data_IF_473890134534
#
_entry.id   IF_473890134534
#
_cell.length_a   1.000
_cell.length_b   1.000
_cell.length_c   1.000
_cell.angle_alpha   90.00
_cell.angle_beta   90.00
_cell.angle_gamma   90.00
#
_symmetry.space_group_name_H-M   'P 1'
#
loop_
_entity.id
_entity.type
_entity.pdbx_description
1 polymer ?
#
# COMPACT_ATOMS: atom_id res chain seq x y z
N UNK A 1 -21.18 19.41 10.33
CA UNK A 1 -20.65 17.70 10.00
C UNK A 1 -19.72 18.13 8.74
N UNK A 2 -18.39 17.67 9.62
CA UNK A 2 -17.52 17.61 8.72
C UNK A 2 -17.35 15.85 7.93
N UNK A 3 -17.75 16.72 6.43
CA UNK A 3 -17.61 15.63 5.41
C UNK A 3 -15.53 15.42 5.22
N UNK A 4 -14.94 14.70 5.52
CA UNK A 4 -13.66 14.29 5.42
C UNK A 4 -13.23 13.62 4.08
N UNK A 5 -14.16 14.24 3.16
CA UNK A 5 -14.16 13.73 1.88
C UNK A 5 -13.15 14.04 0.76
N UNK A 6 -11.81 13.35 1.02
CA UNK A 6 -10.76 14.06 0.03
C UNK A 6 -9.42 13.40 0.66
N UNK A 7 -8.67 13.26 -0.82
CA UNK A 7 -7.21 12.61 -0.28
C UNK A 7 -6.55 14.35 1.10
N UNK A 8 -6.22 13.86 2.15
CA UNK A 8 -5.25 14.40 2.63
C UNK A 8 -3.66 14.95 1.68
N UNK A 9 -3.61 16.43 1.00
CA UNK A 9 -2.39 17.12 0.07
C UNK A 9 -1.50 17.11 1.19
N UNK A 10 -1.58 17.76 2.31
CA UNK A 10 -0.13 18.00 3.31
C UNK A 10 -0.84 17.14 4.35
N UNK A 11 0.22 16.77 5.27
CA UNK A 11 0.06 16.05 6.34
C UNK A 11 -0.70 15.20 6.60
N UNK A 12 -0.37 13.91 5.76
CA UNK A 12 -0.93 12.46 5.70
C UNK A 12 -0.81 11.79 6.88
N UNK A 13 0.70 12.27 7.26
CA UNK A 13 1.57 11.60 8.38
C UNK A 13 0.81 12.19 9.81
N UNK A 14 0.89 13.14 9.99
CA UNK A 14 0.56 13.99 11.04
C UNK A 14 -1.06 13.19 11.56
N UNK A 15 -1.56 13.48 10.07
CA UNK A 15 -3.07 12.78 10.55
C UNK A 15 -3.68 11.58 10.74
N UNK A 16 -2.73 10.55 10.23
CA UNK A 16 -2.95 9.04 10.28
C UNK A 16 -2.49 9.08 11.74
N UNK A 17 -1.23 9.65 12.41
CA UNK A 17 -0.90 9.13 13.98
C UNK A 17 -1.73 9.77 14.62
N UNK A 18 -2.20 11.31 14.24
CA UNK A 18 -3.46 11.69 15.30
C UNK A 18 -4.82 10.82 15.46
N UNK A 19 -5.23 10.02 14.63
CA UNK A 19 -6.21 9.37 14.01
C UNK A 19 -5.97 7.92 15.53
N UNK A 20 -4.52 7.05 14.81
CA UNK A 20 -4.39 6.06 15.39
C UNK A 20 -3.52 5.61 16.54
N UNK A 21 -3.29 6.89 16.92
CA UNK A 21 -2.12 6.86 17.61
C UNK A 21 -2.41 6.54 18.84
N UNK A 22 -3.64 6.37 19.78
CA UNK A 22 -4.04 5.49 20.35
C UNK A 22 -4.83 4.28 20.56
N UNK A 23 -4.18 3.65 19.08
CA UNK A 23 -4.35 2.07 19.36
C UNK A 23 -5.88 1.88 18.40
N UNK A 24 -6.12 2.50 17.62
CA UNK A 24 -7.33 2.02 16.99
C UNK A 24 -7.30 0.67 16.24
N UNK A 25 -8.10 0.10 16.68
CA UNK A 25 -8.42 -1.35 16.26
C UNK A 25 -9.44 -1.53 15.00
N UNK A 26 -10.50 -0.37 15.58
CA UNK A 26 -11.71 -0.73 14.24
C UNK A 26 -11.70 0.61 13.30
N UNK A 27 -11.39 0.61 11.97
CA UNK A 27 -11.87 1.72 11.16
C UNK A 27 -13.30 1.97 10.79
N UNK A 28 -14.11 2.73 11.02
CA UNK A 28 -15.68 2.79 10.57
C UNK A 28 -15.33 3.61 9.54
N UNK A 29 -15.25 3.47 8.18
CA UNK A 29 -15.01 4.29 6.81
C UNK A 29 -13.86 3.52 6.22
N UNK A 30 -13.14 4.45 5.58
CA UNK A 30 -11.82 4.25 4.57
C UNK A 30 -10.36 4.66 5.61
N UNK A 31 -10.10 4.12 4.71
CA UNK A 31 -8.59 4.32 5.50
C UNK A 31 -7.52 4.28 4.37
N UNK A 32 -6.80 5.23 4.20
CA UNK A 32 -6.46 6.63 2.86
C UNK A 32 -4.89 6.69 3.38
N UNK A 33 -3.91 6.29 3.12
CA UNK A 33 -2.71 6.26 3.04
C UNK A 33 -2.40 7.12 1.87
N UNK A 34 -2.06 8.27 1.41
CA UNK A 34 -1.47 8.88 0.16
C UNK A 34 -0.16 10.04 0.84
N UNK A 35 1.00 9.70 0.00
CA UNK A 35 1.57 10.85 0.30
C UNK A 35 2.90 10.33 1.32
N UNK A 36 2.67 9.02 1.60
CA UNK A 36 3.63 9.00 2.69
C UNK A 36 5.60 8.66 1.77
N UNK A 37 6.10 9.69 2.54
CA UNK A 37 7.48 9.93 2.33
C UNK A 37 9.02 9.43 3.36
N UNK A 38 10.32 9.77 3.17
CA UNK A 38 11.16 10.09 3.75
C UNK A 38 11.05 11.31 4.40
N UNK A 39 11.52 11.29 5.84
CA UNK A 39 11.65 12.97 6.26
C UNK A 39 13.01 13.30 5.72
N UNK A 40 13.19 14.45 6.33
CA UNK A 40 14.06 15.29 6.16
C UNK A 40 15.55 14.97 6.03
N UNK A 41 15.56 14.11 7.36
CA UNK A 41 16.94 13.27 7.48
C UNK A 41 17.20 11.79 7.11
N UNK A 42 16.09 11.66 5.92
CA UNK A 42 16.74 10.40 5.23
C UNK A 42 15.76 8.81 5.62
N UNK A 43 15.46 8.64 6.89
CA UNK A 43 14.69 8.35 7.46
C UNK A 43 13.07 8.46 7.52
N UNK A 44 12.58 7.27 6.91
CA UNK A 44 10.99 6.54 7.16
C UNK A 44 10.20 7.36 8.28
N UNK A 45 8.93 7.91 8.10
CA UNK A 45 8.31 8.19 9.65
C UNK A 45 7.80 7.40 10.15
N UNK A 46 7.76 7.24 11.71
CA UNK A 46 7.43 5.73 12.44
C UNK A 46 5.57 5.86 12.61
N UNK A 47 5.27 4.63 11.52
CA UNK A 47 4.20 4.01 11.07
C UNK A 47 3.82 3.20 12.23
N UNK A 48 4.28 2.38 13.35
CA UNK A 48 3.99 1.45 14.18
C UNK A 48 2.44 1.44 14.60
N UNK A 49 1.99 2.70 14.91
CA UNK A 49 0.26 2.89 15.00
C UNK A 49 -0.27 2.33 14.18
N UNK A 50 -0.15 2.24 13.30
CA UNK A 50 -1.12 1.24 12.17
C UNK A 50 -0.62 -0.17 12.67
N UNK A 51 -0.08 -0.78 13.20
CA UNK A 51 -0.14 -2.03 13.87
C UNK A 51 -1.32 -2.15 14.27
N UNK A 52 -1.97 -1.69 15.05
CA UNK A 52 -2.99 -2.19 15.81
C UNK A 52 -4.76 -2.57 14.88
N UNK A 53 -4.34 -1.20 13.71
CA UNK A 53 -5.36 -1.88 13.46
C UNK A 53 -6.36 -2.91 12.53
N UNK A 54 -7.19 -3.42 12.88
CA UNK A 54 -7.21 -5.32 12.64
C UNK A 54 -8.49 -5.62 11.58
N UNK A 55 -9.59 -4.03 11.48
CA UNK A 55 -10.59 -4.00 10.96
C UNK A 55 -11.07 -2.72 10.03
N UNK A 56 -11.23 -2.83 8.71
CA UNK A 56 -11.54 -1.53 8.08
C UNK A 56 -12.85 -1.68 7.62
N UNK A 57 -14.11 -1.27 8.15
CA UNK A 57 -15.21 -1.51 7.10
C UNK A 57 -15.57 -0.88 5.94
N UNK A 58 -14.89 0.22 5.43
CA UNK A 58 -14.43 0.45 4.01
C UNK A 58 -13.22 -0.12 3.13
N UNK A 59 -13.25 0.81 2.56
CA UNK A 59 -12.24 0.30 1.43
C UNK A 59 -10.46 1.11 1.91
N UNK A 60 -9.59 0.15 1.69
CA UNK A 60 -8.01 0.71 2.01
C UNK A 60 -7.14 1.42 0.75
N UNK A 61 -6.92 2.40 0.65
CA UNK A 61 -5.90 3.36 -0.55
C UNK A 61 -4.71 3.61 -0.12
N UNK A 62 -3.82 2.96 -0.46
CA UNK A 62 -2.19 3.31 -0.57
C UNK A 62 -1.61 3.90 -1.86
N UNK A 63 -1.21 4.93 -2.06
CA UNK A 63 -1.22 5.84 -3.30
C UNK A 63 0.06 7.10 -2.67
N UNK A 64 0.54 6.96 -3.95
CA UNK A 64 1.79 7.79 -4.24
C UNK A 64 2.59 7.80 -2.39
N UNK A 65 3.13 7.00 -2.23
CA UNK A 65 3.65 6.76 -0.97
C UNK A 65 5.27 5.66 -1.43
N UNK A 66 6.31 6.33 -1.13
CA UNK A 66 7.44 5.75 -1.06
C UNK A 66 8.81 5.77 -0.07
N UNK A 67 8.25 5.40 1.07
CA UNK A 67 8.70 4.55 2.34
C UNK A 67 8.72 3.22 2.34
N UNK A 68 9.47 2.88 3.30
CA UNK A 68 10.28 1.45 3.07
C UNK A 68 8.92 -0.30 2.88
N UNK A 69 8.61 0.54 4.27
CA UNK A 69 6.96 -0.63 4.97
C UNK A 69 5.61 0.37 5.55
N UNK A 70 4.74 0.40 5.22
CA UNK A 70 3.61 0.31 5.22
C UNK A 70 2.81 -0.39 6.49
N UNK A 71 3.19 -0.67 7.66
CA UNK A 71 3.13 -1.94 8.60
C UNK A 71 1.27 -2.28 9.07
N UNK A 72 0.50 -3.05 8.16
CA UNK A 72 -0.88 -2.77 8.55
C UNK A 72 -0.91 -4.71 8.89
N UNK A 73 -0.12 -5.34 9.66
CA UNK A 73 0.66 -6.24 10.09
C UNK A 73 -0.74 -7.25 11.47
N UNK A 74 -1.50 -6.17 11.88
CA UNK A 74 -2.90 -6.11 12.94
C UNK A 74 -3.79 -6.28 11.99
N UNK A 75 -3.70 -5.72 10.73
CA UNK A 75 -5.00 -6.19 9.75
C UNK A 75 -5.94 -7.39 8.99
N UNK A 76 -6.93 -7.78 9.49
CA UNK A 76 -7.33 -8.79 9.35
C UNK A 76 -8.18 -8.98 8.72
N UNK A 77 -9.64 -8.07 8.35
CA UNK A 77 -10.32 -7.52 7.63
C UNK A 77 -10.85 -6.84 7.01
N UNK A 78 -11.28 -6.82 5.61
CA UNK A 78 -11.68 -5.60 4.71
C UNK A 78 -13.15 -5.96 4.21
N UNK A 79 -13.59 -5.01 5.50
CA UNK A 79 -15.17 -5.49 4.39
C UNK A 79 -15.81 -4.80 3.37
N UNK A 80 -15.30 -3.68 2.79
CA UNK A 80 -15.97 -3.13 1.32
C UNK A 80 -16.82 -2.71 1.56
N UNK A 81 -17.70 -2.26 2.92
CA UNK A 81 -18.74 -1.50 2.85
C UNK A 81 -18.76 -0.20 1.94
N UNK A 82 -20.05 0.08 1.01
CA UNK A 82 -20.34 1.23 0.41
C UNK A 82 -20.42 0.93 -1.19
N UNK A 83 -19.88 1.89 -1.68
CA UNK A 83 -20.21 1.98 -3.22
C UNK A 83 -18.64 1.32 -3.71
N UNK A 84 -17.69 1.18 -2.97
CA UNK A 84 -16.13 0.46 -3.53
C UNK A 84 -15.52 2.37 -4.03
N UNK A 85 -14.50 2.22 -3.92
CA UNK A 85 -13.73 2.94 -4.66
C UNK A 85 -13.79 3.08 -6.16
N UNK A 86 -14.12 3.93 -6.90
CA UNK A 86 -14.34 3.57 -8.42
C UNK A 86 -13.13 4.05 -9.12
N UNK A 87 -12.03 3.21 -9.64
CA UNK A 87 -11.10 4.08 -10.64
C UNK A 87 -11.76 4.47 -11.69
N UNK A 88 -12.65 4.13 -12.16
CA UNK A 88 -13.37 3.92 -13.79
C UNK A 88 -14.64 3.72 -13.82
N UNK A 89 -15.67 4.23 -14.62
CA UNK A 89 -16.69 4.20 -14.25
C UNK A 89 -16.82 2.56 -14.52
N UNK A 90 -16.31 1.66 -15.93
CA UNK A 90 -16.31 0.10 -16.64
C UNK A 90 -15.86 -0.40 -15.93
N UNK A 91 -15.08 -0.35 -15.12
CA UNK A 91 -14.35 -1.61 -13.75
C UNK A 91 -15.38 -1.56 -12.60
N UNK A 92 -14.76 -2.65 -12.06
CA UNK A 92 -15.01 -3.09 -10.76
C UNK A 92 -14.75 -2.26 -9.72
N UNK A 93 -15.67 -2.34 -8.52
CA UNK A 93 -15.17 -1.12 -7.50
C UNK A 93 -13.73 -1.64 -6.80
N UNK A 94 -12.95 -1.39 -6.20
CA UNK A 94 -11.66 -1.58 -5.20
C UNK A 94 -12.20 -2.05 -3.39
N UNK A 95 -11.80 -2.36 -3.22
CA UNK A 95 -11.91 -2.54 -2.03
C UNK A 95 -10.60 -2.21 -1.50
N UNK A 96 -9.41 -3.01 -1.90
CA UNK A 96 -8.07 -2.65 -1.99
C UNK A 96 -7.45 -1.84 -3.25
N UNK A 97 -6.54 -0.59 -3.03
CA UNK A 97 -5.77 -0.21 -3.87
C UNK A 97 -4.61 0.40 -3.44
N UNK A 98 -3.44 -0.38 -4.14
CA UNK A 98 -2.09 -0.18 -3.81
C UNK A 98 -1.25 0.69 -5.36
N UNK A 99 -1.31 1.69 -5.62
CA UNK A 99 -0.82 2.37 -6.49
C UNK A 99 0.43 3.54 -6.78
N UNK A 100 1.02 3.54 -7.86
CA UNK A 100 2.40 5.11 -7.61
C UNK A 100 3.19 4.85 -6.37
N UNK A 101 3.65 3.91 -6.31
CA UNK A 101 4.37 3.46 -5.07
C UNK A 101 6.06 3.89 -5.04
N UNK A 102 6.33 4.62 -5.75
CA UNK A 102 7.95 5.10 -6.52
C UNK A 102 7.87 6.25 -6.48
N UNK A 103 9.04 7.28 -6.26
CA UNK A 103 9.16 8.32 -6.43
C UNK A 103 10.54 9.12 -6.07
N UNK A 104 11.46 9.57 -7.28
CA UNK A 104 13.04 10.06 -7.13
C UNK A 104 13.83 8.90 -6.65
N UNK A 105 13.82 7.55 -7.04
CA UNK A 105 14.52 5.89 -6.69
C UNK A 105 14.42 5.42 -5.50
N UNK A 106 13.64 6.61 -4.65
CA UNK A 106 12.55 6.25 -3.48
C UNK A 106 11.54 4.68 -3.66
N UNK A 107 11.10 3.90 -2.95
CA UNK A 107 10.03 2.95 -3.14
C UNK A 107 9.30 2.00 -1.52
N UNK A 108 8.01 2.04 -1.98
CA UNK A 108 7.15 1.00 -1.18
C UNK A 108 8.05 -0.24 -1.58
N UNK A 109 8.60 -1.24 -0.22
CA UNK A 109 9.33 -2.23 -0.60
C UNK A 109 8.00 -3.40 -0.47
N UNK A 110 7.21 -3.02 0.81
CA UNK A 110 6.38 -3.75 1.59
C UNK A 110 4.92 -3.26 2.12
N UNK A 111 3.49 -3.51 2.21
CA UNK A 111 2.84 -3.34 2.67
C UNK A 111 2.50 -4.73 3.69
N UNK A 112 2.46 -4.48 4.76
CA UNK A 112 2.51 -5.98 5.55
C UNK A 112 0.83 -5.91 6.17
N UNK A 113 0.41 -7.46 5.01
CA UNK A 113 -0.90 -8.01 5.11
C UNK A 113 -0.76 -9.58 6.15
N UNK A 114 0.54 -9.42 6.58
CA UNK A 114 0.68 -10.96 6.93
C UNK A 114 -0.90 -11.76 8.00
N UNK A 115 -1.41 -10.34 8.42
CA UNK A 115 -2.76 -11.23 9.38
C UNK A 115 -4.28 -10.91 8.36
N UNK A 116 -3.98 -10.69 7.16
CA UNK A 116 -4.87 -10.20 6.29
C UNK A 116 -5.93 -11.42 6.20
N UNK A 117 -7.05 -11.87 6.16
CA UNK A 117 -7.44 -13.49 6.28
C UNK A 117 -9.15 -12.95 5.29
N UNK A 118 -9.70 -11.87 4.77
CA UNK A 118 -10.58 -11.69 4.48
C UNK A 118 -10.88 -10.32 3.93
N UNK A 119 -11.29 -10.08 2.36
CA UNK A 119 -12.02 -9.13 1.62
C UNK A 119 -13.41 -9.30 1.34
N UNK A 120 -14.23 -8.85 2.25
CA UNK A 120 -15.72 -9.41 2.21
C UNK A 120 -16.07 -8.59 0.67
N UNK A 121 -15.80 -7.67 0.37
CA UNK A 121 -16.51 -7.12 -0.70
C UNK A 121 -15.43 -6.30 -1.54
N UNK A 122 -15.62 -5.98 -3.41
CA UNK A 122 -14.98 -5.26 -3.86
C UNK A 122 -13.13 -5.85 -4.55
N UNK A 123 -12.99 -5.67 -5.49
CA UNK A 123 -11.54 -5.85 -6.07
C UNK A 123 -10.87 -5.47 -5.55
N UNK A 124 -9.69 -6.17 -5.61
CA UNK A 124 -8.17 -5.84 -5.41
C UNK A 124 -7.32 -5.04 -6.06
N UNK A 125 -6.73 -4.13 -5.89
CA UNK A 125 -5.84 -3.54 -7.40
C UNK A 125 -4.28 -3.08 -7.09
N UNK A 126 -3.30 -3.76 -7.84
CA UNK A 126 -1.99 -3.14 -7.73
C UNK A 126 -1.51 -2.66 -9.06
N UNK A 127 -1.76 -1.56 -9.29
CA UNK A 127 -1.69 -0.82 -10.01
C UNK A 127 -0.51 0.18 -10.04
N UNK A 128 0.44 0.45 -11.55
CA UNK A 128 1.09 1.61 -11.83
C UNK A 128 2.63 1.69 -10.65
N UNK A 129 3.11 0.36 -10.19
CA UNK A 129 4.18 0.33 -9.65
C UNK A 129 5.38 -0.47 -10.32
N UNK A 130 6.49 -0.28 -9.97
CA UNK A 130 7.46 -0.88 -10.74
C UNK A 130 7.40 -2.18 -11.08
N UNK A 131 7.55 -2.63 -11.97
CA UNK A 131 7.59 -4.37 -12.49
C UNK A 131 8.54 -4.88 -11.49
N UNK A 132 8.15 -6.26 -11.17
CA UNK A 132 9.01 -7.13 -10.59
C UNK A 132 9.25 -7.03 -9.03
N UNK A 133 8.43 -5.76 -7.92
CA UNK A 133 8.34 -5.28 -6.98
C UNK A 133 7.21 -5.94 -6.20
N UNK A 134 7.40 -7.65 -5.73
CA UNK A 134 6.56 -7.49 -4.70
C UNK A 134 6.03 -6.73 -3.34
N UNK A 135 5.33 -5.90 -3.77
CA UNK A 135 4.62 -5.26 -2.53
C UNK A 135 3.77 -6.13 -1.52
N UNK A 136 3.57 -6.95 -1.55
CA UNK A 136 2.68 -7.83 -0.36
C UNK A 136 3.28 -9.53 -0.20
N UNK A 137 4.36 -9.46 -0.18
CA UNK A 137 5.01 -10.82 0.12
C UNK A 137 4.14 -11.52 0.91
N UNK A 138 3.91 -13.20 0.29
CA UNK A 138 3.08 -13.98 0.71
C UNK A 138 1.86 -14.06 0.89
N UNK A 139 0.95 -12.77 -0.09
CA UNK A 139 -0.39 -13.26 -0.11
C UNK A 139 -0.42 -13.38 -1.54
N UNK A 140 -1.62 -14.65 -1.48
CA UNK A 140 -2.22 -15.02 -2.57
C UNK A 140 -3.59 -14.58 -2.49
N UNK A 141 -4.02 -13.71 -3.19
CA UNK A 141 -5.31 -12.47 -3.10
C UNK A 141 -6.93 -13.41 -3.66
N UNK A 142 -6.60 -14.42 -4.42
CA UNK A 142 -7.70 -15.25 -4.25
C UNK A 142 -8.13 -16.04 -3.45
N UNK A 143 -7.57 -16.82 -2.21
CA UNK A 143 -7.44 -17.09 -1.06
C UNK A 143 -8.28 -15.97 -0.30
N UNK A 144 -8.01 -14.85 -0.07
CA UNK A 144 -8.85 -13.69 0.69
C UNK A 144 -9.84 -13.61 0.45
N UNK A 145 -10.65 -13.55 -0.72
CA UNK A 145 -12.08 -13.26 -1.39
C UNK A 145 -12.92 -14.12 -0.58
N UNK A 146 -13.77 -13.31 0.21
CA UNK A 146 -14.97 -13.72 0.34
C UNK A 146 -15.71 -14.38 -1.09
N UNK A 147 -15.77 -13.98 -1.82
CA UNK A 147 -16.87 -14.83 -3.12
C UNK A 147 -15.73 -14.46 -4.06
N UNK A 148 -14.61 -15.73 -4.21
CA UNK A 148 -14.15 -15.75 -5.77
C UNK A 148 -14.33 -15.52 -6.84
N UNK A 149 -15.93 -16.13 -7.06
CA UNK A 149 -16.49 -16.13 -8.26
C UNK A 149 -16.94 -14.42 -8.52
N UNK A 150 -16.62 -13.80 -8.05
CA UNK A 150 -17.06 -11.90 -8.74
C UNK A 150 -15.79 -11.05 -8.40
N UNK A 151 -14.95 -11.66 -7.14
CA UNK A 151 -13.97 -11.09 -6.63
C UNK A 151 -12.69 -10.86 -8.02
N UNK A 152 -11.93 -10.03 -7.97
CA UNK A 152 -10.70 -10.11 -8.84
C UNK A 152 -10.02 -9.39 -8.33
N UNK A 153 -8.44 -10.29 -8.65
CA UNK A 153 -6.89 -9.23 -8.38
C UNK A 153 -6.48 -8.68 -9.61
N UNK A 154 -6.19 -7.58 -9.53
CA UNK A 154 -5.70 -7.02 -10.86
C UNK A 154 -4.05 -6.35 -10.94
N UNK A 155 -3.37 -6.53 -11.62
CA UNK A 155 -2.03 -6.22 -11.30
C UNK A 155 -1.54 -5.25 -12.44
N UNK A 156 -0.94 -4.21 -12.85
CA UNK A 156 -0.39 -3.36 -13.98
C UNK A 156 0.05 -4.94 -15.12
N UNK A 157 0.13 -6.05 -14.89
CA UNK A 157 1.00 -6.84 -15.42
C UNK A 157 -0.19 -7.53 -16.55
N UNK A 158 -1.86 -7.04 -15.85
CA UNK A 158 -2.66 -8.48 -16.56
C UNK A 158 -3.78 -7.21 -17.22
N UNK A 159 -3.32 -5.95 -17.19
CA UNK A 159 -4.20 -4.50 -17.54
C UNK A 159 -3.37 -4.17 -18.78
N UNK A 160 -2.29 -4.69 -19.07
CA UNK A 160 -1.64 -3.64 -20.31
C UNK A 160 -1.85 -4.60 -21.07
N UNK A 161 -2.41 -4.37 -22.25
CA UNK A 161 -2.85 -4.98 -23.55
C UNK A 161 -1.70 -4.49 -24.83
N UNK A 162 -1.19 -3.56 -24.27
CA UNK A 162 0.17 -2.85 -25.41
C UNK A 162 1.41 -3.30 -24.35
N UNK A 163 1.60 -4.25 -24.11
CA UNK A 163 2.77 -4.72 -23.39
C UNK A 163 4.17 -4.62 -24.56
N UNK A 164 4.24 -3.82 -25.41
CA UNK A 164 5.01 -3.68 -26.72
C UNK A 164 5.87 -2.31 -26.36
N UNK A 165 5.45 -1.62 -25.26
CA UNK A 165 6.34 -0.46 -25.33
C UNK A 165 6.87 -0.48 -24.00
N UNK A 166 8.26 -1.40 -23.81
CA UNK A 166 8.77 -1.42 -22.72
C UNK A 166 9.38 -0.37 -22.35
N UNK A 167 9.47 1.14 -23.08
CA UNK A 167 10.96 1.61 -22.59
C UNK A 167 10.60 2.57 -21.56
N UNK A 168 9.31 2.44 -20.42
CA UNK A 168 8.38 3.27 -19.84
C UNK A 168 8.30 3.04 -18.91
N UNK A 169 8.98 1.38 -18.55
CA UNK A 169 8.85 0.54 -17.26
C UNK A 169 9.84 0.65 -15.97
N UNK A 170 9.78 1.52 -15.32
CA UNK A 170 10.47 1.20 -14.03
C UNK A 170 10.63 -0.64 -13.30
N UNK A 171 11.72 -0.81 -13.39
CA UNK A 171 12.33 -1.84 -12.79
C UNK A 171 12.08 -1.87 -10.93
N UNK A 172 11.99 -2.33 -10.64
CA UNK A 172 11.96 -2.68 -9.00
C UNK A 172 13.35 -2.70 -8.42
N UNK A 173 13.42 -1.15 -7.83
CA UNK A 173 15.61 -1.36 -7.80
C UNK A 173 16.11 -1.76 -6.53
N UNK A 174 17.06 -2.39 -6.72
CA UNK A 174 17.86 -3.41 -5.67
C UNK A 174 17.71 -2.98 -4.39
N UNK A 175 17.86 -3.75 -3.32
CA UNK A 175 17.98 -3.39 -2.22
C UNK A 175 19.22 -2.06 -1.57
N UNK A 176 19.10 -1.28 -1.03
CA UNK A 176 20.10 -0.21 -0.81
C UNK A 176 21.26 -1.32 -0.24
N UNK A 177 22.28 -1.56 -0.38
CA UNK A 177 23.51 -2.32 0.00
C UNK A 177 23.83 -1.19 1.67
N UNK A 178 23.46 -1.78 2.66
CA UNK A 178 23.79 -1.56 3.96
C UNK A 178 25.04 -1.08 3.94
N UNK A 179 25.78 -0.69 4.52
CA UNK A 179 27.64 -0.36 3.93
C UNK A 179 28.35 -1.60 4.54
N UNK A 180 29.17 -2.09 3.12
CA UNK A 180 30.54 -3.13 3.98
C UNK A 180 31.43 -2.11 4.82
N UNK A 181 31.55 -2.20 5.85
CA UNK A 181 32.57 -1.59 6.64
C UNK A 181 33.88 -1.59 6.09
N UNK A 182 34.06 -0.82 5.14
CA UNK A 182 35.83 -0.68 4.72
C UNK A 182 36.61 -1.32 6.00
N UNK A 183 37.17 -2.52 5.86
CA UNK A 183 38.36 -2.51 6.72
C UNK A 183 39.56 -1.95 6.23
N UNK A 184 39.35 -0.93 6.63
CA UNK A 184 41.29 -0.10 6.67
C UNK A 184 42.27 -0.90 6.95
N UNK A 185 42.83 -2.38 5.75
CA UNK A 185 44.15 -2.82 5.63
C UNK A 185 45.21 -1.55 6.46
N UNK A 186 45.60 -1.26 7.17
CA UNK A 186 46.47 -0.64 7.70
C UNK A 186 47.66 -1.59 7.32
N UNK A 187 48.34 -0.54 6.62
CA UNK A 187 50.07 -1.15 6.15
C UNK A 187 51.06 -1.61 7.14
N UNK A 188 51.74 -2.63 6.90
CA UNK A 188 52.99 -2.90 7.56
C UNK A 188 53.94 -2.71 6.10
#
# INVERSE_FOLDING_TARGET
MNEISGFPIDGTYEYLRKLFSSGCTHIVGNLIIYGLHLNVDGLGPDLDFLKHIEEISGFLIIMNSSVEEIPLSGLKIIRGLGSGYSLREDLPKASLLIRNTYDSGRILRKVDLGNLRVIQNGDVYVLDNPQGCNLTPGISWSDLFANPAVQHFHNSISSDPNADDASHVESCPPLPVTGMSTKRTDKI
#
